data_IF_557258041197
#
_entry.id   IF_557258041197
#
_cell.length_a   1.000
_cell.length_b   1.000
_cell.length_c   1.000
_cell.angle_alpha   90.00
_cell.angle_beta   90.00
_cell.angle_gamma   90.00
#
_symmetry.space_group_name_H-M   'P 1'
#
loop_
_entity.id
_entity.type
_entity.pdbx_description
1 polymer ?
#
# COMPACT_ATOMS: atom_id res chain seq x y z
N UNK A 1 -32.92 -28.67 38.87
CA UNK A 1 -33.23 -27.61 38.99
C UNK A 1 -33.86 -27.10 37.54
N UNK A 2 -34.59 -26.33 36.65
CA UNK A 2 -34.95 -26.75 35.87
C UNK A 2 -34.62 -24.95 35.19
N UNK A 3 -33.99 -24.24 34.26
CA UNK A 3 -33.55 -22.90 33.64
C UNK A 3 -34.92 -22.63 32.52
N UNK A 4 -35.98 -21.56 32.87
CA UNK A 4 -37.34 -21.70 32.06
C UNK A 4 -36.12 -20.38 31.02
N UNK A 5 -35.80 -20.39 30.30
CA UNK A 5 -35.40 -19.40 28.99
C UNK A 5 -36.52 -18.89 28.22
N UNK A 6 -37.26 -17.89 29.00
CA UNK A 6 -38.32 -17.52 28.41
C UNK A 6 -38.28 -16.42 26.60
N UNK A 7 -38.59 -17.27 25.70
CA UNK A 7 -37.86 -16.81 24.34
C UNK A 7 -39.33 -15.21 24.31
N UNK A 8 -38.67 -14.35 23.95
CA UNK A 8 -39.40 -13.15 23.60
C UNK A 8 -39.60 -12.80 22.65
N UNK A 9 -40.82 -13.18 21.93
CA UNK A 9 -41.39 -13.47 20.65
C UNK A 9 -41.74 -11.12 20.22
N UNK A 10 -41.17 -11.17 19.22
CA UNK A 10 -41.62 -9.78 18.56
C UNK A 10 -42.25 -9.83 17.23
N UNK A 11 -43.21 -8.94 17.11
CA UNK A 11 -44.29 -9.34 16.20
C UNK A 11 -44.25 -7.89 15.01
N UNK A 12 -43.66 -8.91 14.22
CA UNK A 12 -43.42 -7.61 12.15
C UNK A 12 -44.30 -7.53 11.93
N UNK A 13 -44.80 -6.63 11.21
CA UNK A 13 -45.85 -6.52 10.04
C UNK A 13 -44.53 -5.78 8.70
N UNK A 14 -44.87 -6.92 7.91
CA UNK A 14 -44.04 -7.17 6.61
C UNK A 14 -44.80 -6.65 5.91
N UNK A 15 -44.29 -5.50 4.32
CA UNK A 15 -45.49 -5.60 3.27
C UNK A 15 -44.73 -6.23 2.57
N UNK A 16 -45.93 -7.40 1.63
CA UNK A 16 -44.82 -8.26 0.47
C UNK A 16 -45.87 -7.88 -0.86
N UNK A 17 -45.39 -7.76 -2.23
CA UNK A 17 -46.00 -8.09 -3.41
C UNK A 17 -46.99 -8.96 -3.06
N UNK A 18 -48.17 -8.54 -4.29
CA UNK A 18 -49.16 -9.21 -3.72
C UNK A 18 -49.39 -10.53 -4.14
N UNK A 19 -48.49 -10.84 -5.83
CA UNK A 19 -47.94 -12.04 -6.19
C UNK A 19 -47.53 -13.17 -5.23
N UNK A 20 -46.56 -12.63 -4.46
CA UNK A 20 -45.93 -12.86 -2.95
C UNK A 20 -46.93 -13.45 -2.43
N UNK A 21 -48.01 -12.89 -2.03
CA UNK A 21 -48.72 -13.33 -0.89
C UNK A 21 -49.84 -13.80 -1.43
N UNK A 22 -50.38 -13.62 -2.43
CA UNK A 22 -51.40 -14.44 -3.17
C UNK A 22 -50.44 -16.32 -3.12
N UNK A 23 -49.05 -16.28 -3.56
CA UNK A 23 -48.53 -17.48 -3.45
C UNK A 23 -48.22 -17.87 -1.62
N UNK A 24 -48.31 -17.34 -0.99
CA UNK A 24 -48.38 -17.58 0.26
C UNK A 24 -49.41 -17.94 1.15
N UNK A 25 -50.39 -17.47 0.49
CA UNK A 25 -51.74 -17.79 0.89
C UNK A 25 -52.33 -18.94 0.79
N UNK A 26 -52.12 -19.62 -0.56
CA UNK A 26 -52.07 -20.80 -1.30
C UNK A 26 -51.46 -22.04 -0.73
N UNK A 27 -50.27 -21.80 0.24
CA UNK A 27 -49.50 -22.91 0.97
C UNK A 27 -49.98 -22.44 2.57
N UNK A 28 -50.41 -21.96 2.93
CA UNK A 28 -50.46 -21.23 4.44
C UNK A 28 -51.11 -22.33 5.34
N UNK A 29 -51.82 -23.14 4.67
CA UNK A 29 -52.04 -24.45 5.89
C UNK A 29 -51.19 -25.42 5.72
N UNK A 30 -50.35 -25.52 4.98
CA UNK A 30 -49.07 -26.23 4.71
C UNK A 30 -48.20 -26.16 5.20
N UNK A 31 -47.62 -24.71 5.69
CA UNK A 31 -46.08 -24.29 6.25
C UNK A 31 -46.37 -23.41 7.36
N UNK A 32 -45.60 -23.44 8.19
CA UNK A 32 -45.44 -22.46 9.36
C UNK A 32 -45.03 -21.21 8.81
N UNK A 33 -45.63 -20.02 7.97
CA UNK A 33 -45.28 -19.11 7.13
C UNK A 33 -44.35 -18.20 8.43
N UNK A 34 -45.00 -17.63 9.67
CA UNK A 34 -43.84 -17.12 10.95
C UNK A 34 -42.49 -17.91 11.13
N UNK A 35 -42.34 -19.40 11.00
CA UNK A 35 -41.58 -19.94 11.19
C UNK A 35 -40.60 -19.63 10.13
N UNK A 36 -40.57 -20.08 8.62
CA UNK A 36 -40.32 -19.54 7.44
C UNK A 36 -39.56 -18.37 7.13
N UNK A 37 -40.40 -17.57 7.08
CA UNK A 37 -40.14 -16.05 7.21
C UNK A 37 -38.62 -15.31 8.48
N UNK A 38 -38.96 -16.09 9.84
CA UNK A 38 -37.93 -16.00 10.37
C UNK A 38 -36.62 -16.52 11.01
N UNK A 39 -36.56 -17.70 9.84
CA UNK A 39 -35.41 -18.44 9.15
C UNK A 39 -34.75 -17.64 7.74
N UNK A 40 -35.46 -17.04 7.16
CA UNK A 40 -34.86 -16.83 5.66
C UNK A 40 -34.83 -15.45 6.75
N UNK A 41 -35.17 -14.38 7.18
CA UNK A 41 -34.48 -13.12 7.86
C UNK A 41 -33.44 -13.58 8.63
N UNK A 42 -33.56 -14.70 9.28
CA UNK A 42 -31.80 -15.18 10.54
C UNK A 42 -30.89 -15.14 9.33
N UNK A 43 -31.27 -15.77 8.50
CA UNK A 43 -29.91 -16.13 7.68
C UNK A 43 -29.58 -15.15 6.35
N UNK A 44 -30.57 -14.06 6.37
CA UNK A 44 -29.86 -13.00 5.60
C UNK A 44 -29.48 -11.89 6.57
N UNK A 45 -29.84 -11.98 7.86
CA UNK A 45 -29.01 -11.04 8.75
C UNK A 45 -28.01 -11.34 8.76
N UNK A 46 -27.51 -12.86 9.61
CA UNK A 46 -26.06 -13.46 9.58
C UNK A 46 -25.35 -13.35 8.33
N UNK A 47 -26.06 -13.27 7.15
CA UNK A 47 -24.82 -12.73 5.69
C UNK A 47 -24.68 -11.27 5.62
N UNK A 48 -25.82 -10.69 6.06
CA UNK A 48 -25.27 -9.36 6.13
C UNK A 48 -24.27 -8.63 7.67
N UNK A 49 -24.55 -9.42 8.47
CA UNK A 49 -23.34 -9.11 9.39
C UNK A 49 -21.95 -9.46 9.21
N UNK A 50 -21.96 -10.85 8.44
CA UNK A 50 -20.76 -11.55 7.95
C UNK A 50 -19.75 -10.77 6.81
N UNK A 51 -20.89 -9.79 6.07
CA UNK A 51 -20.08 -8.88 4.94
C UNK A 51 -19.30 -7.85 5.85
N UNK A 52 -20.26 -6.94 6.55
CA UNK A 52 -19.55 -6.17 7.32
C UNK A 52 -18.57 -6.55 8.06
N UNK A 53 -18.31 -7.69 8.58
CA UNK A 53 -17.53 -8.29 9.23
C UNK A 53 -16.03 -8.19 8.40
N UNK A 54 -16.07 -9.09 6.99
CA UNK A 54 -14.83 -9.10 5.99
C UNK A 54 -14.70 -7.97 5.26
N UNK A 55 -15.72 -6.99 5.37
CA UNK A 55 -15.52 -5.58 5.07
C UNK A 55 -14.34 -5.44 6.18
N UNK A 56 -15.03 -4.65 7.29
CA UNK A 56 -13.82 -4.24 8.67
C UNK A 56 -12.67 -5.13 8.22
N UNK A 57 -12.53 -6.15 7.92
CA UNK A 57 -10.90 -7.53 7.82
C UNK A 57 -10.45 -6.70 6.84
N UNK A 58 -10.48 -6.46 5.75
CA UNK A 58 -10.27 -5.99 4.41
C UNK A 58 -9.87 -4.69 4.72
N UNK A 59 -10.85 -3.49 5.23
CA UNK A 59 -10.54 -2.13 5.89
C UNK A 59 -9.05 -2.26 6.46
N UNK A 60 -8.86 -2.74 7.84
CA UNK A 60 -7.60 -3.70 8.18
C UNK A 60 -6.87 -3.80 7.54
N UNK A 61 -6.70 -4.63 6.78
CA UNK A 61 -5.93 -5.33 5.83
C UNK A 61 -5.04 -4.00 4.65
N UNK A 62 -6.08 -3.43 4.24
CA UNK A 62 -5.68 -2.00 3.32
C UNK A 62 -5.19 -1.27 4.31
N UNK A 63 -5.37 -0.97 5.41
CA UNK A 63 -4.58 0.37 6.31
C UNK A 63 -3.70 -0.40 6.50
N UNK A 64 -2.74 -1.43 7.57
CA UNK A 64 -1.95 -2.32 7.51
C UNK A 64 -0.70 -2.27 6.18
N UNK A 65 -1.42 -2.48 5.35
CA UNK A 65 -0.81 -2.78 4.12
C UNK A 65 -0.11 -1.33 3.33
N UNK A 66 -0.84 -0.48 3.59
CA UNK A 66 -0.31 0.82 3.30
C UNK A 66 0.26 1.35 3.96
N UNK A 67 0.14 1.12 5.32
CA UNK A 67 1.70 1.42 6.47
C UNK A 67 2.84 0.87 6.00
N UNK A 68 3.08 -0.55 5.64
CA UNK A 68 4.16 -1.23 5.53
C UNK A 68 4.55 -0.62 4.10
N UNK A 69 4.27 -0.61 3.27
CA UNK A 69 4.31 0.32 2.07
C UNK A 69 4.90 1.72 2.10
N UNK A 70 4.26 2.35 3.06
CA UNK A 70 4.53 3.98 3.23
C UNK A 70 6.55 3.60 3.80
N UNK A 71 6.32 2.58 5.16
CA UNK A 71 7.94 2.20 5.88
C UNK A 71 9.02 1.76 4.56
N UNK A 72 8.39 1.11 3.68
CA UNK A 72 9.16 0.36 3.00
C UNK A 72 10.12 0.97 1.77
N UNK A 73 8.94 2.02 0.87
CA UNK A 73 9.06 3.69 0.50
C UNK A 73 10.16 4.08 1.16
N UNK A 74 9.95 4.63 2.39
CA UNK A 74 10.52 5.41 3.16
C UNK A 74 12.54 4.84 3.98
N UNK A 75 12.35 3.74 3.57
CA UNK A 75 13.29 3.31 3.78
C UNK A 75 14.32 3.05 2.83
N UNK A 76 13.85 2.48 1.59
CA UNK A 76 14.40 2.64 0.16
C UNK A 76 15.28 4.17 0.03
N UNK A 77 14.19 5.19 0.50
CA UNK A 77 14.59 6.69 -0.08
C UNK A 77 15.69 7.21 0.85
N UNK A 78 15.74 6.41 2.14
CA UNK A 78 16.60 7.02 3.40
C UNK A 78 17.83 6.41 3.00
N UNK A 79 17.91 5.06 2.45
CA UNK A 79 18.95 3.85 1.98
C UNK A 79 20.00 5.03 1.08
N UNK A 80 18.86 4.59 -0.15
CA UNK A 80 19.26 5.57 -1.21
C UNK A 80 20.46 7.29 -1.13
N UNK A 81 19.56 7.73 0.26
CA UNK A 81 19.91 9.17 0.25
C UNK A 81 21.73 9.04 1.30
N UNK A 82 21.73 7.71 1.91
CA UNK A 82 23.12 7.59 2.85
C UNK A 82 24.20 7.54 1.16
N UNK A 83 23.70 6.37 0.53
CA UNK A 83 24.55 6.10 -0.46
C UNK A 83 24.99 6.74 -1.15
N UNK A 84 23.80 7.78 -1.77
CA UNK A 84 24.32 9.00 -2.45
C UNK A 84 25.76 9.97 -2.13
N UNK A 85 25.34 10.46 -1.15
CA UNK A 85 26.21 11.08 0.04
C UNK A 85 27.29 10.32 -0.13
N UNK A 86 27.65 9.13 0.30
CA UNK A 86 28.80 8.24 0.69
C UNK A 86 29.86 8.11 -0.82
N UNK A 87 29.03 7.87 -1.98
CA UNK A 87 29.39 7.56 -3.37
C UNK A 87 29.94 8.98 -3.88
N UNK A 88 29.37 10.03 -3.45
CA UNK A 88 30.17 11.30 -3.89
C UNK A 88 31.31 11.71 -3.17
N UNK A 89 31.00 11.28 -1.97
CA UNK A 89 32.25 11.45 -1.14
C UNK A 89 33.77 11.04 -0.99
N UNK A 90 32.98 9.69 -1.52
CA UNK A 90 34.48 8.01 -1.53
C UNK A 90 34.73 7.68 -2.78
N UNK A 91 33.85 8.03 -3.78
CA UNK A 91 33.81 7.38 -5.03
C UNK A 91 33.56 7.82 -6.51
N UNK A 92 33.25 8.65 -6.18
CA UNK A 92 32.21 9.38 -7.53
C UNK A 92 33.35 10.40 -8.39
N UNK A 93 34.25 9.95 -9.20
CA UNK A 93 35.00 11.33 -10.18
C UNK A 93 34.08 12.65 -10.45
N UNK A 94 34.71 13.64 -10.43
CA UNK A 94 33.79 14.88 -11.05
C UNK A 94 33.16 15.00 -11.86
N UNK A 95 33.48 13.98 -13.17
CA UNK A 95 32.73 14.12 -14.50
C UNK A 95 31.16 13.41 -14.14
N UNK A 96 31.20 12.09 -13.09
CA UNK A 96 30.54 11.31 -12.88
C UNK A 96 29.52 12.21 -12.17
N UNK A 97 30.05 12.84 -10.76
CA UNK A 97 29.59 14.03 -10.21
C UNK A 97 28.59 14.74 -10.92
N UNK A 98 28.91 15.52 -12.10
CA UNK A 98 28.23 16.61 -12.66
C UNK A 98 27.11 15.80 -13.16
N UNK A 99 27.51 15.03 -13.89
CA UNK A 99 26.16 13.74 -14.40
C UNK A 99 24.97 13.68 -13.73
N UNK A 100 25.41 13.24 -12.75
CA UNK A 100 24.55 12.94 -11.68
C UNK A 100 23.85 13.96 -10.83
N UNK A 101 24.23 15.20 -10.48
CA UNK A 101 23.87 16.46 -10.32
C UNK A 101 22.90 17.19 -11.34
N UNK A 102 23.56 16.99 -12.27
CA UNK A 102 22.59 16.76 -14.30
C UNK A 102 21.20 16.99 -13.92
N UNK A 103 21.14 15.07 -13.75
CA UNK A 103 20.26 14.14 -13.20
C UNK A 103 18.79 15.03 -11.92
N UNK A 104 19.80 14.95 -11.23
CA UNK A 104 19.53 15.63 -9.81
C UNK A 104 18.12 17.12 -10.64
N UNK A 105 18.69 18.03 -11.13
CA UNK A 105 18.54 19.03 -11.60
C UNK A 105 17.38 19.13 -12.78
N UNK A 106 17.24 17.57 -12.98
CA UNK A 106 16.22 17.46 -13.87
C UNK A 106 14.66 16.84 -13.59
N UNK A 107 15.02 15.97 -12.37
CA UNK A 107 14.48 15.58 -11.75
C UNK A 107 13.30 15.91 -10.76
N UNK A 108 13.95 16.91 -10.21
CA UNK A 108 12.90 18.08 -9.30
C UNK A 108 12.18 18.87 -10.49
N UNK A 109 12.14 18.68 -11.48
CA UNK A 109 11.67 19.69 -12.84
C UNK A 109 10.19 18.65 -13.93
N UNK A 110 10.77 17.28 -14.04
CA UNK A 110 11.05 16.02 -14.37
C UNK A 110 10.77 15.20 -13.51
N UNK A 111 9.41 14.70 -13.83
CA UNK A 111 9.26 13.06 -13.20
C UNK A 111 9.97 12.00 -14.25
N UNK A 112 11.18 11.14 -13.28
CA UNK A 112 12.11 10.49 -13.69
C UNK A 112 11.09 9.47 -14.45
N UNK A 113 11.36 8.66 -15.21
CA UNK A 113 10.73 7.44 -15.90
C UNK A 113 10.86 6.44 -15.17
N UNK A 114 12.38 6.28 -15.15
CA UNK A 114 13.15 5.12 -14.65
C UNK A 114 14.35 5.61 -13.85
N UNK A 115 13.88 6.06 -12.25
CA UNK A 115 15.41 6.70 -11.91
C UNK A 115 16.36 5.90 -11.87
N UNK A 116 16.16 4.57 -11.43
CA UNK A 116 16.90 3.54 -11.12
C UNK A 116 18.01 3.03 -12.75
N UNK A 117 17.15 3.08 -13.70
CA UNK A 117 18.36 2.79 -15.00
C UNK A 117 19.18 3.98 -15.08
N UNK A 118 18.35 4.98 -14.98
CA UNK A 118 19.34 6.29 -15.48
C UNK A 118 20.31 6.91 -14.18
N UNK A 119 20.45 6.26 -13.04
CA UNK A 119 21.42 6.11 -11.82
C UNK A 119 22.18 5.07 -12.60
N UNK A 120 22.38 3.78 -12.85
CA UNK A 120 22.99 3.02 -13.15
C UNK A 120 23.38 3.25 -14.22
N UNK A 121 23.07 4.24 -15.34
CA UNK A 121 23.63 4.34 -16.66
C UNK A 121 24.92 5.30 -16.52
N UNK A 122 24.78 5.82 -15.35
CA UNK A 122 26.04 6.72 -14.97
C UNK A 122 27.23 6.60 -14.33
N UNK A 123 26.80 5.97 -12.91
CA UNK A 123 27.51 5.15 -11.63
C UNK A 123 28.47 4.04 -12.88
N UNK A 124 29.68 4.26 -11.99
CA UNK A 124 30.65 2.81 -12.66
C UNK A 124 29.80 1.53 -11.96
N UNK A 125 30.29 0.54 -13.06
CA UNK A 125 29.77 -1.03 -13.01
C UNK A 125 29.86 -1.85 -11.83
N UNK A 126 30.78 -1.31 -11.15
CA UNK A 126 31.00 -1.95 -10.15
C UNK A 126 30.26 -1.44 -8.30
N UNK A 127 30.28 -0.01 -8.27
CA UNK A 127 29.19 0.68 -7.71
C UNK A 127 27.68 0.66 -8.11
N UNK A 128 27.46 -0.21 -9.21
CA UNK A 128 26.06 -0.96 -9.92
C UNK A 128 25.60 -2.11 -8.97
N UNK A 129 26.98 -2.87 -9.24
CA UNK A 129 26.67 -4.13 -8.98
C UNK A 129 26.88 -4.46 -7.17
N UNK A 130 27.31 -3.84 -6.80
CA UNK A 130 27.60 -3.64 -5.54
C UNK A 130 25.65 -2.81 -4.81
N UNK A 131 25.25 -2.12 -4.93
CA UNK A 131 24.24 -1.43 -4.68
C UNK A 131 23.12 -1.96 -5.07
N UNK A 132 22.73 -2.51 -6.54
CA UNK A 132 22.05 -3.99 -6.94
C UNK A 132 22.01 -4.87 -5.88
N UNK A 133 22.66 -5.67 -5.63
CA UNK A 133 23.27 -7.07 -4.79
C UNK A 133 22.59 -6.75 -3.18
N UNK A 134 22.89 -5.18 -2.70
CA UNK A 134 21.75 -4.74 -1.47
C UNK A 134 20.56 -4.56 -1.76
N UNK A 135 20.15 -3.81 -2.66
CA UNK A 135 19.19 -4.23 -2.98
C UNK A 135 17.93 -4.65 -2.90
N UNK A 136 18.48 -6.33 -3.46
CA UNK A 136 17.60 -7.41 -3.79
C UNK A 136 17.77 -8.07 -2.30
N UNK A 137 19.01 -7.98 -1.63
CA UNK A 137 19.21 -8.85 -0.34
C UNK A 137 18.35 -8.07 0.55
N UNK A 138 17.89 -6.56 0.96
CA UNK A 138 17.27 -5.98 1.86
C UNK A 138 15.75 -5.82 1.38
N UNK A 139 15.60 -6.31 0.34
CA UNK A 139 13.92 -6.18 -0.04
C UNK A 139 13.47 -4.78 -1.00
N UNK A 140 14.78 -3.83 -0.79
CA UNK A 140 14.46 -2.31 -1.22
C UNK A 140 13.47 -2.05 -2.88
N UNK A 141 13.14 -0.80 -2.70
CA UNK A 141 12.05 -0.32 -3.91
C UNK A 141 13.42 -0.04 -4.46
N UNK A 142 14.17 -0.42 -5.66
CA UNK A 142 15.10 0.00 -6.82
C UNK A 142 14.98 1.56 -7.18
N UNK A 143 13.61 1.96 -7.81
CA UNK A 143 13.41 3.19 -7.67
C UNK A 143 13.31 4.07 -6.75
N UNK A 144 12.34 4.23 -5.93
CA UNK A 144 12.51 5.01 -4.67
C UNK A 144 14.01 4.94 -3.83
N UNK A 145 14.58 4.15 -3.66
CA UNK A 145 16.26 4.39 -3.41
C UNK A 145 16.91 4.68 -4.97
N UNK A 146 16.87 5.10 -6.01
CA UNK A 146 17.43 5.76 -7.17
C UNK A 146 17.11 7.52 -6.62
N UNK A 147 15.88 7.55 -6.60
CA UNK A 147 15.15 8.59 -6.32
C UNK A 147 16.30 9.28 -4.69
N UNK A 148 16.31 8.55 -3.84
CA UNK A 148 17.19 8.71 -2.53
C UNK A 148 18.56 9.35 -2.82
N UNK A 149 18.91 8.40 -3.33
CA UNK A 149 20.91 8.52 -4.20
C UNK A 149 20.60 9.56 -5.06
N UNK A 150 19.93 9.94 -5.64
CA UNK A 150 20.01 11.48 -6.88
C UNK A 150 19.83 12.58 -6.03
N UNK A 151 18.98 12.33 -4.99
CA UNK A 151 18.60 13.51 -3.83
C UNK A 151 20.32 13.67 -2.73
N UNK A 152 20.66 12.76 -2.57
CA UNK A 152 21.90 12.61 -1.47
C UNK A 152 22.98 12.69 -2.27
N UNK A 153 23.17 12.79 -3.33
CA UNK A 153 24.34 13.69 -4.34
C UNK A 153 23.74 14.85 -4.45
N UNK A 154 23.19 15.70 -4.70
CA UNK A 154 22.37 16.83 -4.89
C UNK A 154 22.56 17.98 -3.71
N UNK A 155 22.12 17.28 -2.93
CA UNK A 155 22.27 18.09 -1.05
C UNK A 155 23.79 17.59 -1.24
N UNK A 156 24.54 16.79 -1.08
CA UNK A 156 25.87 16.84 -0.53
C UNK A 156 27.00 17.76 -1.52
N UNK A 157 26.46 17.53 -3.04
CA UNK A 157 26.98 18.42 -4.02
C UNK A 157 26.99 19.75 -3.37
N UNK A 158 25.98 20.05 -3.31
CA UNK A 158 25.53 21.55 -3.44
C UNK A 158 26.73 22.44 -1.81
N UNK A 159 26.47 21.28 -0.97
CA UNK A 159 27.30 21.59 0.28
C UNK A 159 28.94 21.84 -0.12
N UNK A 160 29.39 20.92 -1.03
CA UNK A 160 31.03 21.19 -1.31
C UNK A 160 31.35 22.19 -2.46
N UNK A 161 30.09 22.62 -3.78
CA UNK A 161 30.69 22.98 -4.70
C UNK A 161 31.38 24.12 -4.98
N UNK A 162 31.22 24.96 -4.14
CA UNK A 162 31.58 26.45 -4.10
C UNK A 162 33.56 26.33 -3.79
N UNK A 163 34.23 24.75 -2.93
CA UNK A 163 35.24 24.48 -2.40
C UNK A 163 36.24 23.97 -4.05
N UNK A 164 35.51 22.99 -4.53
CA UNK A 164 35.64 22.23 -5.34
C UNK A 164 35.75 23.29 -6.58
N UNK A 165 34.89 23.84 -7.13
CA UNK A 165 35.26 25.20 -8.12
C UNK A 165 36.05 26.31 -8.17
N UNK A 166 36.84 26.50 -6.83
CA UNK A 166 38.33 27.20 -6.25
C UNK A 166 39.17 26.80 -6.43
N UNK A 167 39.22 25.52 -6.77
CA UNK A 167 40.14 24.43 -6.67
C UNK A 167 40.94 24.27 -8.09
#
# INVERSE_FOLDING_TARGET
>A
MRVIVISMTRRLNITVPDDVADAVDRVRDRINISQVCAQALQAHVLRLERIEEEDSVVEQAITRLRAQRSEVTNESKRAGYEDGSNYLLQEADYSTTKKLVALWNHSDSMRLSEPFRDVFSIVDRDAAERYGQRLDEDALSHDDWALGFIRGIGDTWRRIEKEVERS
#
